data_IF_773853556054
#
_entry.id   IF_773853556054
#
_cell.length_a   1.000
_cell.length_b   1.000
_cell.length_c   1.000
_cell.angle_alpha   90.00
_cell.angle_beta   90.00
_cell.angle_gamma   90.00
#
_symmetry.space_group_name_H-M   'P 1'
#
loop_
_entity.id
_entity.type
_entity.pdbx_description
1 polymer ?
#
# COMPACT_ATOMS: atom_id res chain seq x y z
N UNK A 1 8.71 -41.58 30.06
CA UNK A 1 8.95 -42.66 29.09
C UNK A 1 9.00 -41.48 28.03
N UNK A 2 10.08 -41.13 27.48
CA UNK A 2 10.67 -40.06 26.15
C UNK A 2 9.82 -41.06 24.67
N UNK A 3 9.48 -40.03 23.90
CA UNK A 3 9.07 -40.12 22.34
C UNK A 3 9.38 -38.32 21.98
N UNK A 4 10.28 -38.27 21.16
CA UNK A 4 10.32 -37.48 20.41
C UNK A 4 9.78 -37.87 19.08
N UNK A 5 9.79 -36.98 17.98
CA UNK A 5 9.73 -36.88 16.35
C UNK A 5 10.09 -35.62 16.05
N UNK A 6 11.35 -35.23 15.74
CA UNK A 6 11.63 -35.26 14.64
C UNK A 6 10.96 -35.03 13.25
N UNK A 7 10.75 -33.92 12.97
CA UNK A 7 11.65 -33.22 11.60
C UNK A 7 11.90 -34.18 10.40
N UNK A 8 10.88 -33.72 9.76
CA UNK A 8 10.73 -34.14 8.17
C UNK A 8 11.31 -32.42 7.15
N UNK A 9 12.55 -32.92 6.82
CA UNK A 9 12.78 -32.09 5.55
C UNK A 9 12.90 -32.88 4.39
N UNK A 10 11.75 -32.61 3.41
CA UNK A 10 11.55 -32.81 1.86
C UNK A 10 11.52 -31.53 1.18
N UNK A 11 13.16 -31.23 0.85
CA UNK A 11 13.06 -31.17 -0.76
C UNK A 11 12.82 -31.96 -1.38
N UNK A 12 11.73 -31.16 -2.45
CA UNK A 12 11.72 -31.53 -3.98
C UNK A 12 10.96 -30.68 -4.54
N UNK A 13 11.92 -30.66 -5.88
CA UNK A 13 11.54 -30.12 -7.03
C UNK A 13 10.49 -28.63 -6.97
N UNK A 14 10.97 -27.76 -7.58
CA UNK A 14 10.61 -26.20 -8.37
C UNK A 14 9.85 -27.09 -9.28
N UNK A 15 8.63 -27.46 -9.65
CA UNK A 15 7.87 -27.75 -11.20
C UNK A 15 6.60 -26.79 -10.85
N UNK A 16 7.14 -25.87 -11.81
CA UNK A 16 6.32 -25.02 -12.92
C UNK A 16 5.45 -25.82 -13.45
N UNK A 17 4.16 -26.31 -12.95
CA UNK A 17 3.20 -26.86 -13.31
C UNK A 17 2.20 -26.08 -13.15
N UNK A 18 1.75 -25.17 -14.73
CA UNK A 18 0.74 -24.54 -15.13
C UNK A 18 -0.38 -25.58 -14.73
N UNK A 19 -1.45 -24.96 -14.20
CA UNK A 19 -3.08 -25.65 -14.14
C UNK A 19 -3.18 -25.14 -12.90
N UNK A 20 -4.39 -24.45 -12.69
CA UNK A 20 -4.85 -23.91 -11.28
C UNK A 20 -5.74 -22.65 -11.47
N UNK A 21 -6.25 -22.42 -12.56
CA UNK A 21 -7.15 -21.24 -12.97
C UNK A 21 -8.41 -21.68 -12.22
N UNK A 22 -8.85 -21.09 -10.61
CA UNK A 22 -9.92 -21.11 -10.19
C UNK A 22 -9.87 -20.19 -8.95
N UNK A 23 -10.66 -18.93 -9.43
CA UNK A 23 -11.15 -18.07 -8.53
C UNK A 23 -10.12 -17.15 -8.13
N UNK A 24 -9.53 -16.62 -9.16
CA UNK A 24 -9.52 -15.22 -8.74
C UNK A 24 -10.29 -14.50 -8.78
N UNK A 25 -10.63 -14.15 -7.49
CA UNK A 25 -11.78 -13.34 -7.19
C UNK A 25 -11.33 -11.58 -7.84
N UNK A 26 -11.29 -11.51 -9.21
CA UNK A 26 -11.64 -10.04 -9.72
C UNK A 26 -11.57 -8.89 -9.07
N UNK A 27 -11.22 -8.70 -7.79
CA UNK A 27 -11.07 -7.30 -7.18
C UNK A 27 -11.35 -5.91 -8.28
N UNK A 28 -12.43 -6.01 -8.35
CA UNK A 28 -12.57 -4.62 -9.45
C UNK A 28 -12.72 -3.39 -8.92
N UNK A 29 -11.03 -2.98 -9.11
CA UNK A 29 -10.47 -1.67 -9.18
C UNK A 29 -11.25 -0.95 -10.19
N UNK A 30 -12.14 -0.21 -9.44
CA UNK A 30 -12.65 1.29 -10.03
C UNK A 30 -11.78 2.32 -10.01
N UNK A 31 -10.79 2.37 -10.38
CA UNK A 31 -10.27 3.70 -10.18
C UNK A 31 -9.05 4.17 -11.24
N UNK A 32 -9.12 5.42 -11.58
CA UNK A 32 -8.56 6.38 -12.42
C UNK A 32 -7.67 5.95 -13.50
N UNK A 33 -7.06 4.17 -13.40
CA UNK A 33 -6.04 3.78 -14.78
C UNK A 33 -7.62 3.58 -15.86
N UNK A 34 -9.08 3.81 -15.09
CA UNK A 34 -9.92 2.92 -16.54
C UNK A 34 -9.68 4.73 -17.42
N UNK A 35 -9.71 5.70 -17.13
CA UNK A 35 -9.65 6.91 -18.21
C UNK A 35 -8.04 6.74 -19.20
N UNK A 36 -6.96 6.39 -18.64
CA UNK A 36 -5.74 6.04 -19.21
C UNK A 36 -5.99 5.00 -20.29
N UNK A 37 -6.90 3.89 -19.88
CA UNK A 37 -6.85 2.69 -20.74
C UNK A 37 -7.79 3.25 -21.97
N UNK A 38 -9.04 3.94 -21.09
CA UNK A 38 -9.85 4.70 -22.47
C UNK A 38 -9.08 5.31 -23.17
N UNK A 39 -8.33 6.25 -23.03
CA UNK A 39 -7.28 7.21 -24.16
C UNK A 39 -6.56 6.04 -24.75
N UNK A 40 -5.75 5.39 -24.35
CA UNK A 40 -4.78 4.43 -25.04
C UNK A 40 -5.54 3.54 -25.99
N UNK A 41 -6.41 2.94 -25.54
CA UNK A 41 -7.77 2.39 -26.28
C UNK A 41 -8.03 3.22 -27.65
N UNK A 42 -8.80 4.36 -27.59
CA UNK A 42 -9.13 4.96 -28.29
C UNK A 42 -8.27 5.63 -29.14
N UNK A 43 -6.98 6.07 -28.74
CA UNK A 43 -5.99 6.82 -29.69
C UNK A 43 -5.55 6.10 -30.82
N UNK A 44 -5.48 4.62 -30.16
CA UNK A 44 -4.92 3.81 -31.15
C UNK A 44 -5.52 2.42 -31.35
N UNK A 45 -7.09 3.03 -31.09
CA UNK A 45 -7.61 1.74 -31.58
C UNK A 45 -7.51 0.44 -31.12
N UNK A 46 -7.58 0.31 -30.25
CA UNK A 46 -7.14 -1.07 -29.44
C UNK A 46 -8.38 -1.68 -28.79
N UNK A 47 -8.43 -2.94 -28.58
CA UNK A 47 -9.21 -3.62 -27.72
C UNK A 47 -8.80 -3.00 -25.94
N UNK A 48 -10.22 -2.51 -25.15
CA UNK A 48 -9.90 -2.04 -24.19
C UNK A 48 -9.71 -3.45 -22.75
N UNK A 49 -10.22 -4.52 -23.22
CA UNK A 49 -10.08 -5.62 -22.20
C UNK A 49 -8.17 -5.73 -22.87
N UNK A 50 -7.94 -5.77 -23.59
CA UNK A 50 -6.21 -6.62 -23.93
C UNK A 50 -5.24 -5.40 -23.35
N UNK A 51 -5.28 -4.33 -23.89
CA UNK A 51 -5.14 -2.61 -22.73
C UNK A 51 -4.99 -3.24 -21.55
N UNK A 52 -6.44 -3.36 -20.85
CA UNK A 52 -6.51 -3.66 -19.18
C UNK A 52 -5.64 -4.83 -18.71
N UNK A 53 -5.69 -6.03 -19.61
CA UNK A 53 -5.19 -7.19 -19.36
C UNK A 53 -3.45 -6.59 -18.93
N UNK A 54 -2.51 -6.50 -20.33
CA UNK A 54 -1.43 -5.88 -19.87
C UNK A 54 -1.42 -4.87 -18.57
N UNK A 55 -2.05 -3.70 -18.39
CA UNK A 55 -1.82 -3.36 -16.86
C UNK A 55 -1.86 -3.92 -16.30
N UNK A 56 -2.56 -4.93 -16.22
CA UNK A 56 -2.77 -5.73 -14.82
C UNK A 56 -1.78 -6.75 -14.60
N UNK A 57 -1.07 -7.16 -15.83
CA UNK A 57 0.01 -7.80 -15.33
C UNK A 57 1.26 -7.11 -15.03
N UNK A 58 1.33 -5.83 -15.96
CA UNK A 58 2.41 -5.42 -15.60
C UNK A 58 2.51 -4.96 -14.01
N UNK A 59 1.23 -4.62 -13.49
CA UNK A 59 0.90 -3.80 -12.12
C UNK A 59 1.28 -5.18 -10.98
N UNK A 60 1.13 -6.50 -11.42
CA UNK A 60 1.44 -8.18 -11.09
C UNK A 60 3.16 -8.20 -10.83
N UNK A 61 3.62 -7.96 -11.96
CA UNK A 61 4.95 -8.04 -12.27
C UNK A 61 5.57 -6.81 -11.00
N UNK A 62 5.37 -5.88 -11.21
CA UNK A 62 5.37 -4.87 -10.10
C UNK A 62 5.31 -5.49 -9.00
N UNK A 63 4.24 -5.88 -8.44
CA UNK A 63 4.05 -5.82 -7.08
C UNK A 63 4.84 -7.30 -6.76
N UNK A 64 4.85 -8.56 -7.42
CA UNK A 64 6.03 -9.52 -6.99
C UNK A 64 7.84 -9.00 -7.24
N UNK A 65 7.98 -8.02 -7.64
CA UNK A 65 9.70 -7.15 -7.59
C UNK A 65 9.77 -6.89 -6.66
N UNK A 66 8.84 -5.95 -6.11
CA UNK A 66 8.50 -4.84 -4.86
C UNK A 66 8.92 -6.25 -3.56
N UNK A 67 7.72 -7.36 -3.65
CA UNK A 67 7.85 -8.56 -2.40
C UNK A 67 9.13 -9.23 -2.68
N UNK A 68 9.84 -9.20 -3.78
CA UNK A 68 11.19 -10.06 -3.88
C UNK A 68 12.01 -8.93 -3.26
N UNK A 69 11.91 -7.59 -3.35
CA UNK A 69 13.08 -6.82 -2.96
C UNK A 69 12.96 -7.09 -1.89
N UNK A 70 11.50 -6.56 -0.75
CA UNK A 70 11.79 -6.55 0.41
C UNK A 70 12.27 -8.32 1.11
N UNK A 71 11.23 -9.39 0.57
CA UNK A 71 11.87 -9.89 1.46
C UNK A 71 13.74 -10.41 1.31
N UNK A 72 14.23 -9.85 0.09
CA UNK A 72 15.70 -10.16 0.37
C UNK A 72 16.50 -9.27 1.06
N UNK A 73 16.11 -8.05 1.20
CA UNK A 73 16.48 -6.57 1.79
C UNK A 73 16.51 -7.55 3.78
N UNK A 74 15.02 -8.02 3.91
CA UNK A 74 15.24 -8.78 5.41
C UNK A 74 15.85 -10.16 5.54
N UNK A 75 16.11 -10.79 4.25
CA UNK A 75 17.08 -12.25 4.36
C UNK A 75 18.72 -11.20 4.84
N UNK A 76 19.20 -10.32 4.08
CA UNK A 76 20.18 -9.29 4.71
C UNK A 76 20.61 -9.08 5.54
N UNK A 77 18.89 -8.49 6.38
CA UNK A 77 18.81 -8.30 8.02
C UNK A 77 19.20 -9.47 8.85
N UNK A 78 18.56 -10.16 8.09
CA UNK A 78 18.75 -12.77 9.15
C UNK A 78 20.05 -12.14 9.08
N UNK A 79 21.09 -12.48 8.07
CA UNK A 79 22.33 -12.60 7.38
C UNK A 79 23.30 -11.75 8.88
N UNK A 80 22.47 -10.59 8.88
CA UNK A 80 23.65 -9.95 9.67
C UNK A 80 23.07 -10.08 10.97
N UNK A 81 22.02 -11.04 11.14
CA UNK A 81 22.02 -11.33 12.72
C UNK A 81 20.93 -10.37 13.41
N UNK A 82 20.77 -8.86 12.93
CA UNK A 82 19.75 -7.38 13.06
C UNK A 82 18.15 -8.29 13.65
N UNK A 83 17.52 -9.48 12.67
CA UNK A 83 16.35 -10.23 13.08
C UNK A 83 16.78 -11.19 12.75
N UNK A 84 16.10 -12.33 13.26
CA UNK A 84 15.70 -13.74 13.22
C UNK A 84 15.22 -13.83 12.20
N UNK A 85 15.09 -15.42 11.78
CA UNK A 85 14.00 -15.91 10.26
C UNK A 85 12.94 -15.81 11.00
N UNK A 86 12.86 -15.84 12.13
CA UNK A 86 11.24 -16.20 12.81
C UNK A 86 10.64 -14.47 12.57
N UNK A 87 11.18 -13.77 12.77
CA UNK A 87 10.96 -12.20 13.06
C UNK A 87 10.51 -12.13 11.46
N UNK A 88 11.50 -12.67 10.34
CA UNK A 88 11.46 -12.51 9.10
C UNK A 88 10.06 -12.70 8.53
N UNK A 89 9.68 -14.00 9.08
CA UNK A 89 8.36 -14.76 8.33
C UNK A 89 7.58 -13.85 9.17
N UNK A 90 7.44 -13.45 10.41
CA UNK A 90 6.25 -12.27 10.79
C UNK A 90 6.39 -11.08 10.03
N UNK A 91 7.33 -10.39 9.46
CA UNK A 91 7.44 -9.18 8.90
C UNK A 91 6.42 -9.39 7.56
N UNK A 92 6.92 -10.65 6.71
CA UNK A 92 6.92 -10.59 5.65
C UNK A 92 4.75 -11.32 5.45
N UNK A 93 4.66 -11.49 6.71
CA UNK A 93 3.48 -11.73 7.02
C UNK A 93 2.57 -10.75 6.86
N UNK A 94 2.81 -9.83 7.98
CA UNK A 94 2.26 -8.11 8.23
C UNK A 94 2.48 -7.28 7.33
N UNK A 95 3.21 -7.47 6.46
CA UNK A 95 3.51 -6.35 5.60
C UNK A 95 1.88 -6.66 4.26
N UNK A 96 1.80 -8.12 3.92
CA UNK A 96 1.01 -8.62 2.70
C UNK A 96 -0.79 -8.40 3.58
N UNK A 97 -0.28 -8.68 4.66
CA UNK A 97 -2.10 -8.11 6.04
C UNK A 97 -2.14 -6.18 5.55
N UNK A 98 -1.19 -5.72 5.59
CA UNK A 98 -1.48 -4.25 5.67
C UNK A 98 -1.51 -3.98 3.89
N UNK A 99 -0.53 -4.56 3.06
CA UNK A 99 -0.79 -4.18 1.56
C UNK A 99 -2.46 -4.24 1.56
N UNK A 100 -3.23 -5.90 1.72
CA UNK A 100 -4.60 -5.79 1.46
C UNK A 100 -5.36 -5.09 2.31
N UNK A 101 -5.22 -4.42 3.32
CA UNK A 101 -5.84 -3.56 4.30
C UNK A 101 -5.73 -1.93 3.65
N UNK A 102 -4.87 -1.97 2.90
CA UNK A 102 -4.17 -0.69 2.21
C UNK A 102 -4.90 -0.51 0.81
N UNK A 103 -5.39 -1.29 0.03
CA UNK A 103 -6.31 -1.51 -1.18
C UNK A 103 -7.47 -1.31 -0.99
N UNK A 104 -7.69 -2.48 0.25
CA UNK A 104 -9.29 -2.38 0.52
C UNK A 104 -9.45 -0.75 0.89
N UNK A 105 -9.16 0.20 2.11
CA UNK A 105 -9.12 1.16 2.26
C UNK A 105 -8.99 2.21 0.99
N UNK A 106 -8.45 2.16 0.13
CA UNK A 106 -8.08 3.01 -0.97
C UNK A 106 -9.29 2.83 -1.89
N UNK A 107 -10.23 1.77 -2.09
CA UNK A 107 -11.28 1.64 -2.95
C UNK A 107 -12.99 1.60 -2.45
N UNK A 108 -12.42 1.71 -0.28
CA UNK A 108 -13.30 2.34 0.05
C UNK A 108 -13.91 4.12 0.02
N UNK A 109 -12.29 4.96 0.22
CA UNK A 109 -12.18 6.48 -0.21
C UNK A 109 -12.51 6.42 -1.47
N UNK A 110 -11.96 5.49 -2.65
CA UNK A 110 -12.66 6.07 -3.75
C UNK A 110 -13.89 6.20 -4.29
N UNK A 111 -14.46 4.70 -3.76
CA UNK A 111 -15.66 4.67 -4.08
C UNK A 111 -16.22 6.07 -3.23
N UNK A 112 -16.33 6.02 -1.86
CA UNK A 112 -17.38 7.45 -1.03
C UNK A 112 -16.88 8.50 -1.60
N UNK A 113 -15.25 9.24 -2.27
CA UNK A 113 -15.10 9.65 -3.14
C UNK A 113 -16.27 10.41 -4.34
N UNK A 114 -16.05 8.98 -5.40
CA UNK A 114 -16.91 9.17 -6.35
C UNK A 114 -18.87 9.14 -6.00
N UNK A 115 -19.30 8.50 -4.96
CA UNK A 115 -20.62 8.92 -4.39
C UNK A 115 -21.00 10.17 -4.03
N UNK A 116 -19.87 10.88 -3.79
CA UNK A 116 -20.04 12.17 -2.83
C UNK A 116 -19.70 13.21 -4.42
N UNK A 117 -19.17 12.67 -5.48
CA UNK A 117 -18.63 13.66 -6.71
C UNK A 117 -17.55 14.89 -6.20
N UNK A 118 -16.56 14.08 -5.22
CA UNK A 118 -15.39 14.38 -4.51
C UNK A 118 -14.49 14.38 -5.17
N UNK A 119 -12.83 14.59 -5.70
CA UNK A 119 -12.06 13.89 -5.76
C UNK A 119 -11.21 13.33 -4.64
N UNK A 120 -10.71 11.99 -5.05
CA UNK A 120 -10.44 11.22 -3.93
C UNK A 120 -9.11 11.36 -2.97
N UNK A 121 -8.30 12.53 -4.12
CA UNK A 121 -6.83 13.35 -3.47
C UNK A 121 -7.12 13.88 -2.71
N UNK A 122 -8.50 14.55 -1.96
CA UNK A 122 -8.48 15.04 -1.11
C UNK A 122 -8.55 14.37 0.11
N UNK A 123 -8.73 13.04 0.05
CA UNK A 123 -9.08 12.22 1.11
C UNK A 123 -7.35 11.28 1.40
N UNK A 124 -7.14 10.93 -0.41
CA UNK A 124 -6.51 9.69 0.24
C UNK A 124 -4.43 10.53 0.05
N UNK A 125 -4.00 11.24 0.96
CA UNK A 125 -2.60 11.52 1.61
C UNK A 125 -1.60 12.06 0.22
N UNK A 126 -2.29 12.63 -1.00
CA UNK A 126 -1.76 12.41 -2.16
C UNK A 126 -0.57 13.78 -1.69
N UNK A 127 0.86 13.02 -1.54
CA UNK A 127 2.54 13.60 -1.59
C UNK A 127 3.13 14.26 -3.12
N UNK A 128 2.16 15.48 -3.56
CA UNK A 128 2.69 16.64 -3.74
C UNK A 128 3.49 17.16 -2.57
N UNK A 129 4.88 17.16 -2.96
CA UNK A 129 5.47 17.75 -2.47
C UNK A 129 6.02 18.65 -2.64
N UNK A 130 4.83 19.69 -2.12
CA UNK A 130 4.72 21.69 -2.68
C UNK A 130 3.43 21.73 -1.90
N UNK A 131 3.44 22.59 -0.62
CA UNK A 131 2.67 23.55 0.00
C UNK A 131 1.15 22.72 0.29
N UNK A 132 1.10 21.99 1.03
CA UNK A 132 -0.10 22.14 2.18
C UNK A 132 0.20 22.87 2.88
N UNK A 133 0.02 24.26 3.20
CA UNK A 133 0.18 25.09 4.01
C UNK A 133 -0.25 24.27 5.84
N UNK A 134 -0.24 24.74 6.61
CA UNK A 134 -0.55 23.96 7.97
C UNK A 134 -2.68 23.81 8.49
N UNK A 135 -2.84 24.55 7.21
CA UNK A 135 -4.42 24.46 7.57
C UNK A 135 -5.00 24.08 6.16
N UNK A 136 -5.85 22.64 6.46
CA UNK A 136 -6.42 21.98 5.44
C UNK A 136 -7.75 22.44 5.37
N UNK A 137 -8.45 23.25 6.48
CA UNK A 137 -9.57 23.69 6.23
C UNK A 137 -9.23 25.04 5.65
N UNK A 138 -8.42 25.97 5.35
CA UNK A 138 -8.19 26.97 4.52
C UNK A 138 -8.15 26.59 3.31
N UNK A 139 -7.28 25.37 2.95
CA UNK A 139 -6.99 24.88 1.23
C UNK A 139 -8.32 24.47 0.69
N UNK A 140 -9.30 23.87 1.47
CA UNK A 140 -10.86 23.48 1.15
C UNK A 140 -11.07 25.18 0.92
N UNK A 141 -11.29 25.72 1.93
CA UNK A 141 -12.14 27.11 1.63
C UNK A 141 -11.50 27.63 0.50
N UNK A 142 -10.54 27.78 0.35
CA UNK A 142 -10.11 28.25 -1.20
C UNK A 142 -10.39 27.90 -2.33
N UNK A 143 -10.87 26.71 -2.18
CA UNK A 143 -11.70 25.62 -3.39
C UNK A 143 -13.36 25.86 -3.41
N UNK A 144 -14.03 26.74 -2.13
CA UNK A 144 -15.34 26.65 -2.32
C UNK A 144 -14.78 28.00 -3.17
N UNK A 145 -14.08 29.00 -2.31
CA UNK A 145 -14.31 30.45 -3.12
C UNK A 145 -13.97 30.25 -4.75
N UNK A 146 -13.08 29.59 -5.60
CA UNK A 146 -12.85 28.95 -6.41
C UNK A 146 -14.42 28.30 -7.09
N UNK A 147 -14.77 28.14 -6.85
CA UNK A 147 -15.73 27.14 -6.95
C UNK A 147 -15.75 25.47 -7.34
N UNK A 148 -14.80 25.32 -7.05
CA UNK A 148 -13.83 23.88 -7.66
C UNK A 148 -15.06 22.49 -6.78
N UNK A 149 -15.10 22.87 -5.54
CA UNK A 149 -16.02 22.14 -4.30
C UNK A 149 -17.05 22.72 -4.22
N UNK A 150 -18.41 22.46 -3.06
CA UNK A 150 -19.53 23.54 -2.26
C UNK A 150 -18.84 23.09 -1.22
N UNK A 151 -19.65 23.67 -0.48
CA UNK A 151 -19.70 23.88 1.04
C UNK A 151 -19.95 22.84 1.77
N UNK A 152 -21.06 22.08 1.33
CA UNK A 152 -21.37 20.78 1.63
C UNK A 152 -20.44 19.79 1.32
N UNK A 153 -19.82 19.52 0.24
CA UNK A 153 -18.50 18.72 -0.24
C UNK A 153 -17.32 19.04 0.81
N UNK A 154 -17.14 20.42 1.40
CA UNK A 154 -15.80 20.63 2.16
C UNK A 154 -16.60 20.23 3.86
N UNK A 155 -17.56 20.39 4.12
CA UNK A 155 -17.85 19.68 5.47
C UNK A 155 -17.77 17.77 5.41
N UNK A 156 -18.15 16.97 4.09
CA UNK A 156 -17.96 16.16 4.23
C UNK A 156 -16.66 15.45 3.99
N UNK A 157 -15.47 16.31 3.23
CA UNK A 157 -14.28 16.11 3.46
C UNK A 157 -13.40 16.44 4.48
N UNK A 158 -13.88 17.76 5.54
CA UNK A 158 -13.08 17.61 6.95
C UNK A 158 -13.76 16.18 7.85
N UNK A 159 -15.08 15.95 8.16
CA UNK A 159 -15.03 14.89 9.12
C UNK A 159 -14.87 13.35 8.45
N UNK A 160 -14.82 13.38 7.26
CA UNK A 160 -13.90 11.81 6.82
C UNK A 160 -12.81 11.98 6.81
N UNK A 161 -11.43 13.14 6.70
CA UNK A 161 -10.15 12.99 6.88
C UNK A 161 -10.11 12.57 8.38
N UNK A 162 -10.80 13.65 9.36
CA UNK A 162 -10.78 13.38 11.26
C UNK A 162 -11.17 11.39 11.27
N UNK A 163 -12.07 11.54 10.35
CA UNK A 163 -12.48 9.66 10.79
C UNK A 163 -11.35 9.13 10.08
N UNK A 164 -10.60 9.27 8.66
CA UNK A 164 -9.35 8.77 8.62
C UNK A 164 -8.28 9.17 9.46
N UNK A 165 -8.23 10.28 9.70
CA UNK A 165 -6.95 10.24 11.06
C UNK A 165 -6.97 9.47 12.15
N UNK A 166 -8.41 9.40 12.77
CA UNK A 166 -8.58 8.30 13.71
C UNK A 166 -8.34 7.14 13.66
N UNK A 167 -8.36 6.72 12.53
CA UNK A 167 -8.05 5.25 12.26
C UNK A 167 -6.75 4.70 11.81
N UNK A 168 -6.09 5.80 11.06
CA UNK A 168 -4.38 5.93 11.11
C UNK A 168 -3.42 6.12 12.31
N UNK A 169 -4.11 6.48 13.29
CA UNK A 169 -3.67 6.75 14.50
C UNK A 169 -4.15 5.07 15.25
N UNK A 170 -4.85 4.89 15.47
CA UNK A 170 -5.29 3.11 16.18
C UNK A 170 -5.15 2.18 15.19
N UNK A 171 -4.60 2.17 13.92
CA UNK A 171 -3.47 1.37 12.90
C UNK A 171 -2.40 1.39 13.38
N UNK A 172 -1.78 2.71 13.63
CA UNK A 172 -0.38 2.74 13.90
C UNK A 172 -0.34 2.34 15.42
N UNK A 173 -0.93 3.02 16.28
CA UNK A 173 -0.83 2.07 17.88
C UNK A 173 -0.61 0.78 18.09
N UNK A 174 -1.49 0.23 17.32
CA UNK A 174 -1.99 -1.50 16.97
C UNK A 174 -1.35 -2.06 16.16
N UNK A 175 0.11 -1.32 15.22
CA UNK A 175 0.65 -1.82 14.61
C UNK A 175 2.17 -1.99 15.44
N UNK A 176 2.25 -0.39 16.12
CA UNK A 176 3.21 -0.20 17.04
C UNK A 176 3.35 -1.53 18.35
N UNK A 177 2.19 -1.66 18.54
CA UNK A 177 2.22 -2.53 19.78
C UNK A 177 2.34 -3.90 19.48
N UNK A 178 1.67 -4.58 18.28
CA UNK A 178 2.22 -5.52 17.79
C UNK A 178 3.95 -5.69 17.16
N UNK A 179 4.29 -4.69 17.06
CA UNK A 179 5.70 -5.01 16.72
C UNK A 179 6.57 -5.10 17.71
N UNK A 180 6.25 -4.34 19.30
CA UNK A 180 7.03 -4.85 20.61
C UNK A 180 6.69 -5.87 20.77
N UNK A 181 5.37 -6.31 20.12
CA UNK A 181 5.20 -8.16 20.98
C UNK A 181 5.68 -9.00 20.25
N UNK A 182 6.24 -8.60 19.31
CA UNK A 182 7.40 -9.20 18.51
C UNK A 182 8.82 -9.43 18.50
N UNK A 183 8.91 -8.10 19.09
CA UNK A 183 10.33 -7.67 19.19
C UNK A 183 11.12 -7.17 17.75
N UNK A 184 10.08 -6.58 17.36
CA UNK A 184 10.58 -6.43 15.72
C UNK A 184 10.71 -4.60 15.99
N UNK A 185 11.17 -3.93 15.18
CA UNK A 185 11.26 -3.02 14.78
C UNK A 185 10.37 -2.65 13.82
N UNK A 186 9.20 -1.56 14.35
CA UNK A 186 8.02 -0.94 13.76
C UNK A 186 8.57 -0.26 12.30
N UNK A 187 9.31 0.12 12.49
CA UNK A 187 10.26 1.01 11.04
C UNK A 187 10.32 -0.06 9.51
N UNK A 188 10.25 -1.57 9.79
CA UNK A 188 10.46 -2.35 9.03
C UNK A 188 8.89 -2.84 8.14
N UNK A 189 7.80 -2.28 9.19
CA UNK A 189 6.64 -2.37 8.61
C UNK A 189 5.80 -1.02 8.12
N UNK A 190 6.48 0.34 8.48
CA UNK A 190 6.08 1.49 8.22
C UNK A 190 7.09 2.41 6.98
N UNK A 191 7.61 1.33 6.30
CA UNK A 191 8.62 2.35 5.23
C UNK A 191 9.86 3.02 5.51
N UNK A 192 10.27 3.37 7.15
CA UNK A 192 10.49 4.15 7.31
C UNK A 192 12.36 3.70 7.78
N UNK A 193 12.40 2.40 7.97
CA UNK A 193 14.43 2.02 7.85
C UNK A 193 14.21 0.96 6.73
N UNK A 194 13.51 1.14 5.14
CA UNK A 194 13.69 0.43 4.07
C UNK A 194 14.00 1.12 3.36
N UNK A 195 14.89 2.35 3.57
CA UNK A 195 15.07 3.26 2.02
C UNK A 195 17.05 3.86 2.69
N UNK A 196 18.01 3.01 2.43
CA UNK A 196 19.10 3.24 2.85
C UNK A 196 19.67 4.46 1.95
N UNK A 197 18.75 5.44 1.62
CA UNK A 197 19.71 6.80 1.00
C UNK A 197 19.49 7.94 1.91
N UNK A 198 21.22 7.92 2.45
CA UNK A 198 21.80 8.40 3.79
C UNK A 198 21.16 9.58 4.20
N UNK A 199 20.42 9.89 4.95
CA UNK A 199 20.09 11.42 5.45
C UNK A 199 21.29 11.14 7.03
N UNK A 200 22.85 10.98 6.85
CA UNK A 200 23.61 11.13 7.60
C UNK A 200 23.89 12.65 6.58
N UNK A 201 24.27 13.82 7.48
CA UNK A 201 24.95 14.63 7.44
C UNK A 201 26.50 14.71 6.98
N UNK A 202 27.48 15.48 6.30
CA UNK A 202 28.66 16.22 7.45
C UNK A 202 28.41 17.84 7.97
N UNK A 203 28.15 18.32 9.18
CA UNK A 203 28.62 19.78 8.84
C UNK A 203 30.22 19.69 8.20
N UNK A 204 30.22 20.96 7.12
CA UNK A 204 31.23 21.14 6.45
C UNK A 204 30.99 22.79 6.11
N UNK A 205 31.27 23.44 7.31
CA UNK A 205 31.82 25.47 7.26
C UNK A 205 30.50 26.03 7.34
#
# INVERSE_FOLDING_TARGET
MKKSLLIGLSTTAVTLSLVGLASMASAQSTSTNTSLIDKIATKFNLNKSDVKAVFDENRAAHEAEKTAEVSSRLQSLVDKGTITADQKAKIEAKQKEMQTTRESKRTEIEKWASDNGINAKYLMGGRGHGRMGNDLASDLQALVDKGTITADQKAKITAKQSELESQRTAERTALEQWAKDNGIDVSYLMGGKMGGRGHGGPGMM
#
